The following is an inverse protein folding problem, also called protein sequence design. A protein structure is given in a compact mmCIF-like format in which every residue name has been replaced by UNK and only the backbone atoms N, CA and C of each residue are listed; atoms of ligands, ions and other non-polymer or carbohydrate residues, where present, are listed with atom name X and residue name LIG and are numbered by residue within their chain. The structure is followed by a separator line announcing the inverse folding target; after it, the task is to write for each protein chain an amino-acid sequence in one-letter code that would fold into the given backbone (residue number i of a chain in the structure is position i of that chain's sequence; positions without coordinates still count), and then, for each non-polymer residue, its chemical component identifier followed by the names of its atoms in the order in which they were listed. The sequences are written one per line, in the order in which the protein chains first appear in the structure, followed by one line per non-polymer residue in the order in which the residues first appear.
data_IF_322221733224
#
_entry.id   IF_322221733224
#
_cell.length_a   1.000
_cell.length_b   1.000
_cell.length_c   1.000
_cell.angle_alpha   90.00
_cell.angle_beta   90.00
_cell.angle_gamma   90.00
#
_symmetry.space_group_name_H-M   'P 1'
#
loop_
_entity.id
_entity.type
_entity.pdbx_description
1 polymer ?
#
# COMPACT_ATOMS: atom_id res chain seq x y z
N UNK A 1 3.14 -11.11 1.62
CA UNK A 1 2.85 -9.82 0.99
C UNK A 1 3.05 -9.74 -0.36
N UNK A 2 2.06 -9.23 -1.56
CA UNK A 2 2.40 -9.83 -3.02
C UNK A 2 3.48 -9.34 -3.71
N UNK A 3 3.65 -10.06 -4.38
CA UNK A 3 5.46 -9.90 -5.23
C UNK A 3 4.90 -9.03 -6.05
N UNK A 4 3.80 -8.26 -6.25
CA UNK A 4 3.64 -7.12 -7.53
C UNK A 4 4.24 -5.67 -6.38
N UNK A 5 4.10 -6.06 -5.23
CA UNK A 5 4.20 -4.54 -4.67
C UNK A 5 5.95 -4.51 -4.65
N UNK A 6 6.11 -5.47 -4.01
CA UNK A 6 8.06 -5.32 -3.99
C UNK A 6 8.93 -5.33 -5.47
N UNK A 7 8.12 -5.65 -6.34
CA UNK A 7 8.73 -5.14 -8.01
C UNK A 7 8.79 -3.84 -8.20
N UNK A 8 7.35 -3.40 -7.87
CA UNK A 8 7.19 -1.52 -7.85
C UNK A 8 7.72 -1.00 -7.02
N UNK A 9 8.05 -1.25 -5.74
CA UNK A 9 8.92 -0.21 -4.95
C UNK A 9 10.46 -0.27 -5.26
N UNK A 10 10.94 -1.60 -5.96
CA UNK A 10 12.37 -1.48 -6.23
C UNK A 10 12.46 -0.71 -7.95
N UNK A 11 11.08 -0.13 -8.65
CA UNK A 11 11.09 0.42 -9.73
C UNK A 11 11.08 2.07 -9.22
N UNK A 12 10.15 2.10 -8.02
CA UNK A 12 10.32 3.70 -7.20
C UNK A 12 11.35 3.69 -6.71
N UNK A 13 12.27 2.93 -6.00
CA UNK A 13 13.94 3.37 -5.41
C UNK A 13 14.66 3.81 -6.70
N UNK A 14 14.88 3.28 -8.06
CA UNK A 14 15.66 3.16 -9.19
C UNK A 14 15.05 4.83 -9.91
N UNK A 15 13.66 4.95 -9.86
CA UNK A 15 13.43 6.38 -10.65
C UNK A 15 13.57 7.69 -9.07
N UNK A 16 13.71 6.97 -7.85
CA UNK A 16 13.90 8.63 -7.37
C UNK A 16 15.27 8.62 -7.50
N UNK A 17 16.16 7.58 -7.15
CA UNK A 17 17.87 7.44 -7.49
C UNK A 17 18.27 8.23 -8.62
N UNK A 18 17.82 8.19 -10.05
CA UNK A 18 17.49 9.05 -10.95
C UNK A 18 17.22 10.50 -11.32
N UNK A 19 15.88 10.63 -10.59
CA UNK A 19 15.64 11.97 -10.28
C UNK A 19 16.13 12.63 -9.21
N UNK A 20 16.72 12.40 -7.85
CA UNK A 20 17.69 13.05 -7.32
C UNK A 20 19.03 13.47 -8.13
N UNK A 21 19.56 12.51 -9.19
CA UNK A 21 20.50 13.05 -9.74
C UNK A 21 20.46 14.03 -11.01
N UNK A 22 19.13 14.60 -11.12
CA UNK A 22 19.00 15.66 -12.65
C UNK A 22 19.04 16.97 -11.84
N UNK A 23 19.19 17.87 -12.65
CA UNK A 23 19.55 18.68 -12.49
C UNK A 23 18.13 19.73 -12.23
N UNK A 24 17.96 20.47 -11.33
CA UNK A 24 16.74 21.29 -10.78
C UNK A 24 16.27 22.01 -11.74
N UNK A 25 15.15 22.24 -12.11
CA UNK A 25 14.43 22.91 -13.49
C UNK A 25 14.55 22.45 -14.58
N UNK A 26 15.45 21.25 -14.96
CA UNK A 26 15.67 20.70 -16.62
C UNK A 26 14.52 20.24 -16.77
N UNK A 27 14.21 20.10 -17.97
CA UNK A 27 12.92 19.35 -18.92
C UNK A 27 12.42 17.78 -18.49
N UNK A 28 13.91 17.38 -18.51
CA UNK A 28 14.30 16.22 -17.94
C UNK A 28 13.52 15.18 -16.97
N UNK A 29 14.16 16.42 -15.51
CA UNK A 29 13.69 16.32 -14.04
C UNK A 29 12.27 16.46 -14.09
N UNK A 30 11.78 17.21 -14.62
CA UNK A 30 10.14 17.02 -15.25
C UNK A 30 9.24 15.86 -15.73
N UNK A 31 10.11 15.59 -16.79
CA UNK A 31 9.27 14.27 -17.21
C UNK A 31 9.62 13.06 -16.04
N UNK A 32 10.60 13.13 -15.81
CA UNK A 32 10.84 12.11 -14.24
C UNK A 32 9.49 12.59 -13.92
N UNK A 33 9.55 13.13 -12.76
CA UNK A 33 8.86 13.69 -11.68
C UNK A 33 7.33 13.02 -11.96
N UNK A 34 6.74 13.23 -13.56
CA UNK A 34 5.31 13.15 -13.77
C UNK A 34 5.21 11.47 -13.72
N UNK A 35 6.24 10.49 -14.06
CA UNK A 35 6.57 9.73 -14.22
C UNK A 35 6.45 8.98 -13.15
N UNK A 36 7.20 9.68 -12.51
CA UNK A 36 7.16 9.02 -10.54
C UNK A 36 5.70 9.33 -9.85
N UNK A 37 5.18 10.40 -10.19
CA UNK A 37 3.81 10.54 -9.59
C UNK A 37 2.77 9.58 -10.23
N UNK A 38 3.03 9.40 -11.30
CA UNK A 38 1.76 8.10 -12.22
C UNK A 38 2.15 6.63 -12.00
N UNK A 39 3.52 6.21 -11.26
CA UNK A 39 3.55 4.88 -10.33
C UNK A 39 3.33 5.02 -9.00
N UNK A 40 3.50 6.32 -8.29
CA UNK A 40 2.89 6.48 -7.21
C UNK A 40 1.20 6.19 -6.82
N UNK A 41 0.58 7.22 -7.47
CA UNK A 41 -1.10 6.65 -8.20
C UNK A 41 -1.36 5.37 -7.98
N UNK A 42 -0.39 4.68 -9.37
CA UNK A 42 -0.80 3.19 -10.01
C UNK A 42 -0.47 1.89 -8.69
N UNK A 43 0.15 2.24 -8.15
CA UNK A 43 0.70 1.69 -6.87
C UNK A 43 -0.46 1.81 -5.79
N UNK A 44 -0.47 2.58 -5.02
CA UNK A 44 -1.96 3.27 -4.64
C UNK A 44 -3.16 2.59 -4.91
N UNK A 45 -3.65 2.97 -5.91
CA UNK A 45 -4.92 1.46 -6.84
C UNK A 45 -4.80 0.28 -6.74
N UNK A 46 -3.40 -0.77 -7.06
CA UNK A 46 -3.30 -1.92 -6.85
C UNK A 46 -3.21 -1.97 -5.27
N UNK A 47 -2.88 -0.89 -4.41
CA UNK A 47 -3.19 -1.64 -3.15
C UNK A 47 -4.43 -1.36 -2.22
N UNK A 48 -5.45 -1.09 -2.82
CA UNK A 48 -6.99 -0.15 -2.57
C UNK A 48 -7.57 -1.60 -3.11
N UNK A 49 -7.07 -1.87 -4.52
CA UNK A 49 -7.89 -3.10 -4.92
C UNK A 49 -7.55 -4.53 -4.55
N UNK A 50 -6.48 -4.46 -3.93
CA UNK A 50 -5.89 -5.86 -3.55
C UNK A 50 -6.95 -6.39 -2.18
N UNK A 51 -6.93 -5.12 -1.20
CA UNK A 51 -7.36 -4.56 0.22
C UNK A 51 -8.96 -5.04 0.04
N UNK A 52 -9.70 -4.39 -1.52
CA UNK A 52 -10.90 -4.66 -1.58
C UNK A 52 -11.61 -6.14 -1.98
N UNK A 53 -10.34 -6.50 -2.78
CA UNK A 53 -10.61 -8.12 -2.89
C UNK A 53 -10.54 -9.47 -1.77
N UNK A 54 -9.60 -8.67 -1.24
CA UNK A 54 -9.76 -9.04 0.19
C UNK A 54 -10.81 -9.52 1.29
N UNK A 55 -11.07 -8.41 1.51
CA UNK A 55 -12.38 -8.37 2.46
C UNK A 55 -13.21 -8.23 1.95
N UNK A 56 -13.62 -8.17 0.25
CA UNK A 56 -15.11 -9.00 -0.20
C UNK A 56 -15.02 -10.49 -0.05
N UNK A 57 -13.77 -11.60 -0.40
CA UNK A 57 -13.66 -12.90 -0.19
C UNK A 57 -13.78 -13.00 1.28
N UNK A 58 -13.14 -12.46 2.18
CA UNK A 58 -13.79 -12.63 3.44
C UNK A 58 -15.22 -12.36 3.83
N UNK A 59 -15.68 -11.27 3.40
CA UNK A 59 -17.44 -11.26 3.48
C UNK A 59 -17.86 -12.40 3.56
N UNK A 60 -17.72 -12.90 1.55
CA UNK A 60 -18.56 -14.15 1.21
C UNK A 60 -18.10 -15.51 1.87
N UNK A 61 -17.12 -15.58 2.44
CA UNK A 61 -16.78 -16.65 2.48
C UNK A 61 -17.14 -16.84 4.29
N UNK A 62 -17.51 -15.94 5.13
CA UNK A 62 -18.06 -15.58 6.37
C UNK A 62 -18.94 -14.97 6.90
N UNK A 63 -20.39 -15.63 7.69
CA UNK A 63 -21.03 -14.76 7.93
C UNK A 63 -20.68 -13.81 9.22
N UNK A 64 -19.79 -14.49 9.90
CA UNK A 64 -19.56 -13.81 11.44
C UNK A 64 -17.94 -13.34 11.43
N UNK A 65 -17.93 -12.25 11.68
CA UNK A 65 -16.50 -11.80 11.56
C UNK A 65 -15.98 -11.04 13.36
N UNK A 66 -15.24 -12.02 13.58
CA UNK A 66 -14.46 -11.34 15.19
C UNK A 66 -13.67 -10.80 15.25
N UNK A 67 -12.92 -9.41 15.32
CA UNK A 67 -12.26 -8.59 15.14
C UNK A 67 -11.30 -8.84 16.54
N UNK A 68 -9.94 -9.22 16.86
CA UNK A 68 -9.28 -8.83 18.11
C UNK A 68 -8.83 -7.51 17.91
N UNK A 69 -8.21 -6.98 18.96
CA UNK A 69 -7.45 -5.69 18.92
C UNK A 69 -6.25 -5.99 19.40
N UNK A 70 -5.46 -6.09 18.17
CA UNK A 70 -3.81 -6.03 17.56
C UNK A 70 -3.17 -4.96 18.05
N UNK A 71 -2.03 -5.05 19.26
CA UNK A 71 -1.03 -3.70 19.44
C UNK A 71 -0.22 -3.65 18.55
N UNK A 72 -0.46 -3.01 17.45
CA UNK A 72 0.17 -3.00 16.21
C UNK A 72 1.53 -1.86 16.47
N UNK A 73 1.30 -0.63 17.48
CA UNK A 73 2.65 -0.28 17.49
C UNK A 73 3.85 -0.93 18.13
N UNK A 74 3.35 -1.93 19.58
CA UNK A 74 4.48 -2.75 19.95
C UNK A 74 4.88 -3.91 19.01
N UNK A 75 4.55 -4.25 17.78
CA UNK A 75 4.63 -5.25 16.71
C UNK A 75 5.77 -4.29 15.65
N UNK A 76 5.67 -3.38 15.58
CA UNK A 76 6.37 -2.44 14.14
C UNK A 76 7.67 -2.13 15.56
N UNK A 77 7.81 -2.26 16.40
CA UNK A 77 9.39 -2.25 16.84
C UNK A 77 10.24 -3.10 16.56
N UNK A 78 9.63 -4.15 15.69
CA UNK A 78 10.58 -5.45 15.56
C UNK A 78 11.03 -4.89 14.09
N UNK A 79 12.56 -4.47 13.39
CA UNK A 79 12.53 -4.18 12.76
C UNK A 79 12.27 -5.21 11.36
N UNK A 80 12.61 -6.37 11.84
CA UNK A 80 12.24 -7.17 10.57
C UNK A 80 10.70 -7.41 10.34
N UNK A 81 10.29 -7.43 11.39
CA UNK A 81 8.37 -7.61 10.98
C UNK A 81 8.33 -6.49 10.59
N UNK A 82 8.42 -5.11 11.18
CA UNK A 82 7.86 -3.99 11.01
C UNK A 82 7.34 -3.56 9.57
N UNK A 83 8.12 -4.10 8.68
CA UNK A 83 7.88 -3.72 6.96
C UNK A 83 6.75 -3.94 6.36
N UNK A 84 6.54 -6.15 6.80
CA UNK A 84 5.72 -6.86 6.70
C UNK A 84 4.49 -6.77 7.45
N UNK A 85 4.26 -6.03 8.72
CA UNK A 85 3.46 -5.78 9.47
C UNK A 85 2.96 -4.28 8.77
N UNK A 86 3.48 -2.93 8.59
CA UNK A 86 3.29 -2.44 7.76
C UNK A 86 2.22 -1.97 6.87
N UNK A 87 2.72 -2.84 5.82
CA UNK A 87 2.71 -3.46 4.63
C UNK A 87 0.66 -4.03 4.83
N UNK A 88 0.59 -4.98 5.89
CA UNK A 88 -0.43 -5.47 5.95
C UNK A 88 -1.06 -4.66 6.72
N UNK A 89 -0.96 -3.60 7.89
CA UNK A 89 -1.50 -2.45 8.58
C UNK A 89 -1.79 -1.44 7.78
N UNK A 90 -2.39 -1.48 6.42
CA UNK A 90 -2.57 -0.29 5.90
C UNK A 90 -4.13 0.06 5.91
N UNK A 91 -4.22 1.26 6.57
CA UNK A 91 -5.57 1.78 6.80
C UNK A 91 -6.45 1.71 5.50
N UNK A 92 -7.26 0.81 5.75
CA UNK A 92 -8.41 0.62 4.72
C UNK A 92 -9.21 2.20 4.28
N UNK A 93 -9.37 2.74 2.61
CA UNK A 93 -9.66 3.98 2.96
C UNK A 93 -11.23 3.71 3.04
N UNK A 94 -11.79 4.12 4.09
CA UNK A 94 -13.63 3.56 4.23
C UNK A 94 -14.47 4.68 3.18
N UNK A 95 -14.48 4.53 2.51
CA UNK A 95 -15.30 4.95 0.99
C UNK A 95 -16.68 4.08 0.77
N UNK A 96 -16.22 3.10 1.63
CA UNK A 96 -18.04 2.18 0.94
C UNK A 96 -18.49 1.82 2.67
N UNK A 97 -19.65 2.22 3.06
CA UNK A 97 -20.50 1.35 3.96
C UNK A 97 -20.58 0.12 3.71
N UNK A 98 -19.62 -1.09 3.91
CA UNK A 98 -19.95 -2.47 3.98
C UNK A 98 -21.23 -2.48 5.06
N UNK A 99 -22.44 -2.72 4.91
CA UNK A 99 -23.06 -2.97 6.18
C UNK A 99 -22.90 -4.23 7.07
N UNK A 100 -21.92 -4.18 7.90
CA UNK A 100 -20.92 -5.44 8.31
C UNK A 100 -21.46 -5.19 9.67
N UNK A 101 -22.79 -6.33 9.64
CA UNK A 101 -23.42 -6.31 11.15
C UNK A 101 -22.38 -7.29 12.16
N UNK A 102 -21.27 -6.19 13.08
CA UNK A 102 -20.37 -6.31 14.09
C UNK A 102 -21.80 -6.77 15.19
N UNK A 103 -21.20 -8.49 15.67
CA UNK A 103 -21.79 -8.78 16.92
C UNK A 103 -21.35 -8.09 17.67
#
# INVERSE_FOLDING_TARGET
YPQFLRRSEDEIKHLQRHFSKKLKGSRRRHGLGRRLARLHIHIRRQREDFQNKLVHRVFAENDVLVLEKLNVPGLLKNHSLAKSISDAASKVPSRRRLSCRIL
#
